data_IF_956529592418
#
_entry.id   IF_956529592418
#
_cell.length_a   1.000
_cell.length_b   1.000
_cell.length_c   1.000
_cell.angle_alpha   90.00
_cell.angle_beta   90.00
_cell.angle_gamma   90.00
#
_symmetry.space_group_name_H-M   'P 1'
#
loop_
_entity.id
_entity.type
_entity.pdbx_description
1 polymer ?
#
# COMPACT_ATOMS: atom_id res chain seq x y z
N UNK A 1 47.50 -42.28 16.82
CA UNK A 1 47.11 -41.44 17.32
C UNK A 1 47.07 -40.08 16.50
N UNK A 2 48.32 -39.93 16.05
CA UNK A 2 48.53 -38.38 15.01
C UNK A 2 47.77 -38.52 13.77
N UNK A 3 47.30 -39.99 13.31
CA UNK A 3 46.50 -40.26 12.20
C UNK A 3 44.96 -39.17 11.91
N UNK A 4 44.57 -39.52 13.14
CA UNK A 4 43.26 -39.36 13.43
C UNK A 4 42.90 -37.81 13.40
N UNK A 5 44.17 -36.95 14.11
CA UNK A 5 43.86 -35.70 14.68
C UNK A 5 44.12 -35.08 12.78
N UNK A 6 45.13 -35.74 12.41
CA UNK A 6 45.23 -35.03 10.68
C UNK A 6 43.78 -35.08 10.14
N UNK A 7 43.19 -36.27 10.56
CA UNK A 7 41.67 -36.50 9.37
C UNK A 7 40.59 -35.80 10.07
N UNK A 8 40.70 -35.40 11.91
CA UNK A 8 39.74 -34.29 12.13
C UNK A 8 39.98 -33.02 11.90
N UNK A 9 40.96 -32.39 11.64
CA UNK A 9 41.47 -31.25 11.19
C UNK A 9 41.09 -31.11 9.20
N UNK A 10 41.18 -31.94 8.91
CA UNK A 10 40.71 -32.02 7.52
C UNK A 10 39.29 -32.01 6.91
N UNK A 11 38.43 -32.33 8.29
CA UNK A 11 37.09 -32.63 8.15
C UNK A 11 36.70 -30.84 8.64
N UNK A 12 37.25 -30.66 9.63
CA UNK A 12 36.69 -29.44 10.51
C UNK A 12 36.97 -28.06 8.93
N UNK A 13 38.31 -28.05 8.29
CA UNK A 13 38.23 -27.25 7.22
C UNK A 13 37.72 -27.59 6.38
N UNK A 14 37.38 -28.46 5.75
CA UNK A 14 36.34 -28.58 4.48
C UNK A 14 34.88 -28.67 5.23
N UNK A 15 34.20 -28.57 6.04
CA UNK A 15 33.17 -27.73 6.83
C UNK A 15 33.30 -26.28 6.84
N UNK A 16 34.66 -25.82 7.09
CA UNK A 16 34.35 -24.58 6.98
C UNK A 16 34.67 -23.87 6.01
N UNK A 17 34.94 -24.42 4.78
CA UNK A 17 35.05 -24.10 3.35
C UNK A 17 33.26 -24.00 2.18
N UNK A 18 32.83 -25.22 3.18
CA UNK A 18 31.36 -25.37 2.76
C UNK A 18 30.65 -24.35 2.98
N UNK A 19 30.49 -23.88 4.20
CA UNK A 19 30.17 -22.92 4.96
C UNK A 19 30.34 -21.73 4.79
N UNK A 20 31.57 -21.29 4.71
CA UNK A 20 31.82 -19.78 3.47
C UNK A 20 31.53 -20.20 2.15
N UNK A 21 31.38 -21.26 1.44
CA UNK A 21 30.59 -21.23 0.28
C UNK A 21 29.44 -20.92 0.13
N UNK A 22 28.86 -21.55 1.22
CA UNK A 22 27.02 -21.51 1.04
C UNK A 22 27.02 -20.39 1.47
N UNK A 23 27.92 -19.28 2.18
CA UNK A 23 27.35 -17.62 2.66
C UNK A 23 27.57 -16.95 1.62
N UNK A 24 28.20 -17.55 0.86
CA UNK A 24 28.94 -16.46 -0.44
C UNK A 24 27.53 -16.64 -1.34
N UNK A 25 27.14 -17.87 -1.49
CA UNK A 25 26.29 -18.18 -2.63
C UNK A 25 24.82 -17.47 -2.06
N UNK A 26 24.19 -17.03 -0.74
CA UNK A 26 23.43 -16.82 -0.05
C UNK A 26 23.69 -15.24 -0.39
N UNK A 27 24.59 -14.67 0.07
CA UNK A 27 24.61 -13.36 -0.55
C UNK A 27 24.47 -12.93 -1.89
N UNK A 28 24.99 -13.98 -2.74
CA UNK A 28 25.00 -13.30 -4.05
C UNK A 28 23.64 -13.80 -4.73
N UNK A 29 23.06 -14.91 -4.29
CA UNK A 29 21.50 -15.37 -4.59
C UNK A 29 20.81 -13.67 -4.21
N UNK A 30 21.08 -13.28 -3.32
CA UNK A 30 20.05 -11.97 -2.59
C UNK A 30 20.52 -10.80 -3.46
N UNK A 31 21.69 -10.27 -3.62
CA UNK A 31 22.29 -9.12 -3.80
C UNK A 31 21.70 -9.28 -5.49
N UNK A 32 21.32 -10.94 -6.65
CA UNK A 32 20.80 -10.54 -7.42
C UNK A 32 19.21 -10.55 -7.76
N UNK A 33 18.70 -11.09 -6.73
CA UNK A 33 17.48 -10.57 -6.32
C UNK A 33 16.53 -9.57 -6.39
N UNK A 34 18.11 -8.45 -5.50
CA UNK A 34 17.74 -7.02 -5.48
C UNK A 34 18.06 -6.45 -6.38
N UNK A 35 18.92 -6.21 -7.30
CA UNK A 35 19.71 -5.65 -8.61
C UNK A 35 18.80 -5.36 -9.28
N UNK A 36 17.63 -5.51 -9.76
CA UNK A 36 16.88 -5.92 -10.82
C UNK A 36 15.34 -4.91 -10.23
N UNK A 37 15.65 -4.34 -8.87
CA UNK A 37 14.09 -3.57 -8.42
C UNK A 37 14.11 -1.93 -8.65
N UNK A 38 13.45 -1.96 -9.53
CA UNK A 38 13.00 -0.58 -9.96
C UNK A 38 12.21 0.27 -9.59
N UNK A 39 12.74 1.64 -8.77
CA UNK A 39 12.02 2.57 -8.11
C UNK A 39 11.04 3.08 -8.66
N UNK A 40 9.48 3.06 -8.50
CA UNK A 40 8.57 3.64 -9.18
C UNK A 40 8.06 4.36 -8.32
N UNK A 41 8.16 6.07 -8.60
CA UNK A 41 6.70 7.44 -8.19
C UNK A 41 5.76 7.39 -9.03
N UNK A 42 4.75 7.31 -8.40
CA UNK A 42 3.39 7.39 -8.94
C UNK A 42 2.72 8.74 -8.23
N UNK A 43 1.90 9.31 -9.07
CA UNK A 43 1.18 10.83 -8.36
C UNK A 43 -0.09 10.66 -8.70
N UNK A 44 -0.88 10.59 -8.04
CA UNK A 44 -2.21 10.81 -8.38
C UNK A 44 -3.48 11.46 -7.47
N UNK A 45 -4.54 12.25 -7.34
CA UNK A 45 -5.41 12.30 -6.23
C UNK A 45 -6.31 11.58 -6.65
N UNK A 46 -6.72 11.04 -5.09
CA UNK A 46 -8.01 10.12 -5.49
C UNK A 46 -9.04 10.85 -4.69
N UNK A 47 -10.67 10.50 -5.11
CA UNK A 47 -11.63 11.61 -4.89
C UNK A 47 -12.64 10.07 -4.34
N UNK A 48 -12.88 10.01 -3.10
CA UNK A 48 -13.95 9.39 -2.08
C UNK A 48 -15.48 10.65 -2.38
N UNK A 49 -15.84 9.78 -2.34
CA UNK A 49 -17.27 10.42 -2.76
C UNK A 49 -18.63 9.96 -2.69
N UNK A 50 -18.74 9.83 -1.30
CA UNK A 50 -20.11 9.45 -0.15
C UNK A 50 -21.71 9.87 -0.79
N UNK A 51 -21.88 11.39 -1.38
CA UNK A 51 -22.61 11.92 -1.45
C UNK A 51 -22.67 12.73 -3.08
N UNK A 52 -23.52 13.48 -3.52
CA UNK A 52 -24.02 14.21 -4.56
C UNK A 52 -24.27 13.19 -6.10
N UNK A 53 -23.66 13.63 -7.51
CA UNK A 53 -23.99 13.24 -8.46
C UNK A 53 -23.02 12.16 -9.06
N UNK A 54 -22.06 12.28 -8.57
CA UNK A 54 -20.85 11.46 -8.80
C UNK A 54 -19.99 10.49 -7.40
N UNK A 55 -20.95 9.62 -6.80
CA UNK A 55 -20.88 8.81 -5.30
C UNK A 55 -19.78 8.02 -5.76
N UNK A 56 -18.72 7.25 -5.38
CA UNK A 56 -17.57 6.39 -5.54
C UNK A 56 -17.68 5.53 -4.11
N UNK A 57 -18.10 5.69 -3.05
CA UNK A 57 -17.85 4.95 -1.68
C UNK A 57 -19.08 5.20 -0.97
N UNK A 58 -19.29 3.98 -0.69
CA UNK A 58 -20.75 3.64 0.08
C UNK A 58 -20.65 2.87 1.67
N UNK A 59 -21.21 3.01 2.52
CA UNK A 59 -20.96 2.28 3.47
C UNK A 59 -21.93 1.05 3.57
N UNK A 60 -21.59 -0.25 3.43
CA UNK A 60 -21.91 -1.74 3.47
C UNK A 60 -22.21 -2.23 4.73
N UNK A 61 -21.91 -1.77 5.82
CA UNK A 61 -22.01 -2.41 7.23
C UNK A 61 -21.70 -1.62 8.25
N UNK A 62 -22.36 -1.29 9.07
CA UNK A 62 -22.09 -0.20 10.55
C UNK A 62 -23.19 -0.15 11.23
N UNK A 63 -23.22 1.17 12.20
CA UNK A 63 -24.12 1.68 13.10
C UNK A 63 -24.93 2.32 12.84
N UNK A 64 -26.83 1.82 12.53
CA UNK A 64 -27.56 2.35 11.78
C UNK A 64 -27.58 3.90 11.65
N UNK A 65 -27.87 4.07 13.15
CA UNK A 65 -28.58 5.70 13.61
C UNK A 65 -28.03 6.98 14.15
N UNK A 66 -26.84 7.03 13.57
CA UNK A 66 -26.30 8.32 14.31
C UNK A 66 -25.64 9.09 13.04
N UNK A 67 -25.96 10.48 13.40
CA UNK A 67 -25.07 11.38 12.37
C UNK A 67 -23.88 11.67 12.10
N UNK A 68 -22.94 11.16 12.68
CA UNK A 68 -21.15 11.02 13.13
C UNK A 68 -20.92 8.96 12.01
N UNK A 69 -21.92 8.96 11.64
CA UNK A 69 -21.88 7.26 10.55
C UNK A 69 -20.48 6.85 10.34
N UNK A 70 -19.77 7.59 9.27
CA UNK A 70 -18.35 7.51 8.65
C UNK A 70 -17.11 7.18 9.31
N UNK A 71 -16.96 7.48 10.93
CA UNK A 71 -16.34 7.51 11.33
C UNK A 71 -16.56 6.39 12.81
N UNK A 72 -17.69 6.25 12.94
CA UNK A 72 -18.48 5.32 13.54
C UNK A 72 -17.30 3.74 13.49
N UNK A 73 -17.03 3.52 14.78
CA UNK A 73 -16.26 1.84 15.28
C UNK A 73 -17.07 1.18 14.02
N UNK A 74 -16.16 0.16 13.30
CA UNK A 74 -17.04 -0.62 12.51
C UNK A 74 -18.01 -0.57 11.66
N UNK A 75 -17.99 0.66 11.38
CA UNK A 75 -18.53 1.34 9.78
C UNK A 75 -17.40 0.66 8.88
N UNK A 76 -18.51 0.05 7.69
CA UNK A 76 -17.09 -0.61 6.68
C UNK A 76 -17.78 -0.30 5.40
N UNK A 77 -16.66 0.65 4.50
CA UNK A 77 -17.80 1.50 3.04
C UNK A 77 -16.73 0.55 1.93
N UNK A 78 -17.29 0.50 0.75
CA UNK A 78 -16.94 0.43 -0.49
C UNK A 78 -16.39 1.21 -1.27
N UNK A 79 -15.51 1.07 -1.72
CA UNK A 79 -14.91 1.80 -2.77
C UNK A 79 -14.76 2.00 -3.91
N UNK A 80 -15.04 2.81 -4.90
CA UNK A 80 -14.86 2.70 -6.17
C UNK A 80 -14.41 4.01 -7.04
N UNK A 81 -13.21 4.46 -6.02
CA UNK A 81 -12.48 5.83 -6.10
C UNK A 81 -11.90 6.08 -7.53
N UNK A 82 -12.19 7.63 -7.77
CA UNK A 82 -11.14 7.66 -9.18
C UNK A 82 -10.21 8.45 -8.95
N UNK A 83 -8.90 7.67 -9.73
CA UNK A 83 -7.66 8.05 -9.31
C UNK A 83 -7.46 9.29 -10.83
N UNK A 84 -6.99 10.43 -10.38
CA UNK A 84 -6.39 11.78 -11.30
C UNK A 84 -5.27 12.52 -11.16
N UNK A 85 -4.68 12.99 -12.37
CA UNK A 85 -3.70 13.58 -12.09
C UNK A 85 -3.47 14.62 -11.60
N UNK A 86 -4.31 15.78 -11.60
CA UNK A 86 -4.80 16.79 -10.65
C UNK A 86 -5.94 16.82 -9.97
N UNK A 87 -5.91 18.08 -9.24
CA UNK A 87 -6.94 18.09 -7.98
C UNK A 87 -8.69 18.25 -8.68
N UNK A 88 -8.55 18.73 -10.03
CA UNK A 88 -9.59 18.94 -10.57
C UNK A 88 -10.53 17.47 -11.12
N UNK A 89 -11.71 17.25 -10.80
CA UNK A 89 -12.27 16.17 -10.67
C UNK A 89 -12.67 15.71 -12.38
N UNK A 90 -12.32 16.58 -13.36
CA UNK A 90 -12.36 16.42 -14.72
C UNK A 90 -10.96 16.09 -15.15
N UNK A 91 -9.83 16.15 -14.63
CA UNK A 91 -8.46 15.86 -15.05
C UNK A 91 -8.41 14.31 -15.29
N UNK A 92 -7.01 14.10 -16.16
CA UNK A 92 -6.90 13.06 -16.48
C UNK A 92 -6.77 11.82 -15.47
N UNK A 93 -7.62 10.88 -15.96
CA UNK A 93 -8.13 9.53 -14.89
C UNK A 93 -6.48 8.65 -15.65
N UNK A 94 -6.31 8.09 -14.61
CA UNK A 94 -4.77 7.24 -14.07
C UNK A 94 -5.29 5.92 -13.79
N UNK A 95 -6.84 5.74 -13.16
CA UNK A 95 -7.35 4.49 -12.50
C UNK A 95 -8.31 4.62 -11.72
N UNK A 96 -8.23 3.77 -10.64
CA UNK A 96 -9.25 3.72 -9.67
C UNK A 96 -8.93 2.76 -8.41
N UNK A 97 -9.21 3.45 -7.69
CA UNK A 97 -9.30 2.60 -6.14
C UNK A 97 -10.29 1.92 -5.78
N UNK A 98 -9.91 0.52 -5.65
CA UNK A 98 -11.04 -0.04 -5.22
C UNK A 98 -10.86 -1.34 -4.37
N UNK A 99 -11.69 -1.12 -3.24
CA UNK A 99 -12.05 -2.14 -2.01
C UNK A 99 -12.89 -1.41 -0.98
N UNK A 100 -12.57 -2.36 0.06
CA UNK A 100 -13.11 -1.34 1.53
C UNK A 100 -12.19 -0.45 2.49
N UNK A 101 -12.74 0.45 3.08
CA UNK A 101 -11.95 0.77 3.88
C UNK A 101 -12.99 0.68 5.31
N UNK A 102 -12.40 0.74 6.88
CA UNK A 102 -13.23 0.74 7.39
C UNK A 102 -12.75 1.41 8.68
N UNK A 103 -13.61 2.11 9.77
CA UNK A 103 -13.32 2.79 11.26
C UNK A 103 -12.83 1.35 11.76
N UNK A 104 -11.71 1.47 12.08
CA UNK A 104 -10.83 0.44 12.82
C UNK A 104 -10.41 0.73 14.28
N UNK A 105 -10.25 2.21 15.01
CA UNK A 105 -10.21 2.61 15.59
C UNK A 105 -11.43 3.05 16.57
N UNK A 106 -11.37 2.74 18.14
CA UNK A 106 -12.64 2.80 18.96
C UNK A 106 -12.87 4.36 19.03
N UNK A 107 -11.74 5.37 18.70
CA UNK A 107 -12.66 6.82 18.66
C UNK A 107 -12.33 7.50 17.25
N UNK A 108 -12.54 6.21 16.16
CA UNK A 108 -13.09 7.10 14.95
C UNK A 108 -11.64 7.26 14.35
N UNK A 109 -10.29 7.52 14.63
CA UNK A 109 -9.19 8.43 14.42
C UNK A 109 -8.39 7.32 12.78
N UNK A 110 -8.82 6.11 12.65
CA UNK A 110 -8.07 5.62 12.12
C UNK A 110 -9.21 4.69 11.04
N UNK A 111 -9.06 4.77 9.49
CA UNK A 111 -9.26 4.44 8.64
C UNK A 111 -8.62 2.82 8.04
N UNK A 112 -9.22 1.98 8.42
CA UNK A 112 -7.98 0.93 8.23
C UNK A 112 -8.45 0.51 6.52
N UNK A 113 -7.73 0.53 5.37
CA UNK A 113 -7.51 0.50 3.84
C UNK A 113 -6.95 -1.14 3.83
N UNK A 114 -8.26 -1.57 2.95
CA UNK A 114 -7.56 -2.50 1.95
C UNK A 114 -8.21 -2.54 0.55
N UNK A 115 -7.40 -1.76 0.10
CA UNK A 115 -7.55 -1.55 -1.40
C UNK A 115 -6.54 -1.57 -2.71
N UNK A 116 -7.26 -2.14 -3.73
CA UNK A 116 -6.65 -2.12 -5.05
C UNK A 116 -6.21 -1.27 -6.13
N UNK A 117 -5.20 -0.37 -6.27
CA UNK A 117 -5.22 0.58 -7.30
C UNK A 117 -5.04 0.20 -8.62
N UNK A 118 -6.32 -0.05 -9.27
CA UNK A 118 -6.23 -0.66 -10.97
C UNK A 118 -5.65 0.41 -11.64
N UNK A 119 -4.65 0.73 -12.20
CA UNK A 119 -3.83 1.49 -12.99
C UNK A 119 -4.94 1.53 -14.50
N UNK A 120 -5.21 2.15 -15.27
CA UNK A 120 -5.74 2.36 -16.68
C UNK A 120 -4.90 3.37 -17.56
N UNK A 121 -3.39 4.53 -17.28
CA UNK A 121 -3.10 5.30 -17.85
C UNK A 121 -2.08 4.40 -18.33
N UNK A 122 -1.99 5.05 -19.58
CA UNK A 122 -1.28 4.75 -20.90
C UNK A 122 -0.02 3.74 -20.56
N UNK A 123 0.72 4.44 -19.74
CA UNK A 123 1.71 3.63 -19.31
C UNK A 123 2.04 2.38 -18.21
N UNK A 124 1.19 2.26 -17.34
CA UNK A 124 0.63 1.16 -16.46
C UNK A 124 -0.79 0.52 -16.44
N UNK A 125 -1.14 0.46 -17.90
CA UNK A 125 -2.50 0.37 -17.82
C UNK A 125 -2.66 -1.47 -17.62
N UNK A 126 -3.31 -1.87 -16.72
CA UNK A 126 -3.59 -2.82 -16.19
C UNK A 126 -2.62 -3.81 -15.13
N UNK A 127 -1.66 -2.99 -14.68
CA UNK A 127 -1.03 -3.31 -13.40
C UNK A 127 -1.77 -2.56 -12.43
N UNK A 128 -1.61 -3.53 -11.19
CA UNK A 128 -2.80 -2.93 -10.01
C UNK A 128 -1.32 -2.88 -8.49
N UNK A 129 -1.81 -1.92 -7.59
CA UNK A 129 -0.74 -2.48 -6.53
C UNK A 129 -1.82 -2.69 -5.25
N UNK A 130 -1.49 -3.17 -4.72
CA UNK A 130 -2.00 -3.66 -3.48
C UNK A 130 -2.06 -2.89 -2.48
N UNK A 131 -2.40 -1.96 -1.48
CA UNK A 131 -2.54 -1.12 -0.14
C UNK A 131 -3.00 -1.53 0.91
N UNK A 132 -2.87 -1.65 2.13
CA UNK A 132 -3.05 -2.35 3.35
C UNK A 132 -2.61 -1.22 4.28
N UNK A 133 -3.31 -0.96 5.19
CA UNK A 133 -3.11 -0.47 7.02
C UNK A 133 -4.04 0.37 7.23
N UNK A 134 -2.72 1.06 8.02
CA UNK A 134 -4.15 1.88 9.06
C UNK A 134 -3.73 3.95 8.22
N UNK A 135 -4.71 4.40 7.99
CA UNK A 135 -4.53 5.64 7.56
C UNK A 135 -5.54 6.40 8.72
N UNK A 136 -4.15 6.80 9.62
CA UNK A 136 -4.33 7.62 10.63
C UNK A 136 -5.60 8.93 10.36
N UNK A 137 -6.63 9.35 9.85
CA UNK A 137 -7.41 10.26 9.09
C UNK A 137 -7.07 11.62 9.18
N UNK A 138 -6.57 12.06 10.85
CA UNK A 138 -6.84 12.78 11.59
C UNK A 138 -5.02 13.71 11.22
N UNK A 139 -4.50 12.80 11.03
CA UNK A 139 -2.88 13.26 10.80
C UNK A 139 -2.32 13.79 9.10
N UNK A 140 -1.79 14.92 9.54
CA UNK A 140 -1.27 15.53 8.17
C UNK A 140 -1.20 14.57 7.57
N UNK A 141 0.07 13.94 7.52
CA UNK A 141 0.99 13.01 6.69
C UNK A 141 0.75 11.64 7.26
N UNK A 142 0.25 10.84 6.28
CA UNK A 142 -0.05 9.86 6.61
C UNK A 142 1.06 8.40 5.15
N UNK A 143 1.51 7.52 6.11
CA UNK A 143 1.83 6.45 5.24
C UNK A 143 1.26 5.15 5.42
N UNK A 144 0.68 4.44 4.08
CA UNK A 144 -0.33 3.40 3.99
C UNK A 144 0.80 2.29 3.00
N UNK A 145 1.10 0.91 3.64
CA UNK A 145 2.22 -0.18 3.40
C UNK A 145 1.34 -0.33 1.95
N UNK A 146 2.10 -0.38 0.97
CA UNK A 146 2.35 -1.21 -0.62
C UNK A 146 2.85 -2.74 -0.29
N UNK A 147 1.74 -3.71 0.07
CA UNK A 147 1.50 -4.78 0.22
C UNK A 147 2.20 -5.87 -1.33
N UNK A 148 1.57 -5.46 -2.00
CA UNK A 148 2.14 -6.11 -2.98
C UNK A 148 1.51 -5.15 -4.62
N UNK A 149 1.72 -5.94 -6.02
CA UNK A 149 1.35 -5.83 -7.43
C UNK A 149 1.74 -6.75 -8.21
N UNK A 150 0.73 -6.47 -9.51
CA UNK A 150 0.43 -7.38 -10.31
C UNK A 150 0.78 -6.04 -11.78
N UNK A 151 1.03 -7.10 -12.75
CA UNK A 151 1.14 -6.39 -14.45
C UNK A 151 2.59 -5.94 -14.17
N UNK A 152 3.05 -4.94 -14.13
CA UNK A 152 4.41 -4.39 -14.00
C UNK A 152 4.62 -4.24 -12.72
N UNK A 153 3.96 -4.39 -11.67
CA UNK A 153 4.24 -4.21 -10.43
C UNK A 153 4.03 -5.30 -9.52
N UNK A 154 4.92 -6.48 -10.21
CA UNK A 154 4.74 -7.96 -9.48
C UNK A 154 5.65 -7.88 -8.55
N UNK A 155 5.67 -8.32 -7.27
CA UNK A 155 6.49 -8.13 -5.98
C UNK A 155 7.16 -6.97 -5.88
N UNK A 156 6.34 -5.73 -6.64
CA UNK A 156 6.48 -4.78 -5.70
C UNK A 156 5.93 -4.14 -4.52
N UNK A 157 6.76 -3.44 -3.77
CA UNK A 157 6.99 -3.06 -2.06
C UNK A 157 7.17 -1.61 -2.14
N UNK A 158 6.49 -1.53 -1.05
CA UNK A 158 6.67 0.31 -0.69
C UNK A 158 5.32 0.92 0.37
N UNK A 159 5.39 1.99 -0.26
CA UNK A 159 4.46 2.98 1.12
C UNK A 159 4.15 4.10 -0.45
N UNK A 160 2.76 4.28 0.33
CA UNK A 160 1.96 5.26 -0.47
C UNK A 160 1.88 6.40 0.53
N UNK A 161 2.57 7.91 0.60
CA UNK A 161 2.18 8.67 0.75
C UNK A 161 0.70 9.62 0.99
N UNK A 162 -0.08 10.30 2.07
CA UNK A 162 -1.65 10.69 1.90
C UNK A 162 -1.70 11.72 2.77
N UNK A 163 -2.08 12.75 2.00
CA UNK A 163 -2.64 13.95 2.31
C UNK A 163 -4.02 14.73 2.57
N UNK A 164 -4.78 14.59 3.08
CA UNK A 164 -6.20 14.90 2.82
C UNK A 164 -6.40 16.59 2.40
N UNK A 165 -6.20 16.46 0.99
CA UNK A 165 -6.47 18.02 0.38
C UNK A 165 -7.70 18.62 0.74
N UNK A 166 -9.32 17.47 0.77
CA UNK A 166 -10.63 18.64 1.01
C UNK A 166 -11.09 17.38 1.57
N UNK A 167 -11.87 17.84 2.75
CA UNK A 167 -12.43 17.00 3.51
C UNK A 167 -14.09 17.95 3.42
N UNK A 168 -15.01 17.36 3.46
CA UNK A 168 -16.88 17.93 3.67
C UNK A 168 -17.32 16.92 4.42
N UNK A 169 -16.91 17.04 6.18
CA UNK A 169 -17.76 16.14 6.88
C UNK A 169 -19.09 15.95 6.68
N UNK A 170 -19.98 16.64 6.43
CA UNK A 170 -21.66 16.34 6.28
C UNK A 170 -21.46 15.77 5.11
N UNK A 171 -21.03 15.29 4.24
CA UNK A 171 -21.34 14.41 2.96
C UNK A 171 -20.97 13.74 3.03
N UNK A 172 -19.43 13.24 3.59
CA UNK A 172 -18.58 12.64 3.73
C UNK A 172 -17.83 12.76 2.14
N UNK A 173 -17.35 13.40 1.66
CA UNK A 173 -16.52 13.91 0.67
C UNK A 173 -15.18 14.02 0.92
N UNK A 174 -14.23 13.46 0.70
CA UNK A 174 -12.58 13.55 0.28
C UNK A 174 -12.05 13.68 -0.80
N UNK A 175 -10.84 14.26 -0.91
CA UNK A 175 -9.98 14.40 -1.78
C UNK A 175 -8.98 14.19 -1.01
N UNK A 176 -8.33 12.71 -1.14
CA UNK A 176 -6.84 12.53 -1.25
C UNK A 176 -5.57 12.41 -2.21
N UNK A 177 -4.53 13.26 -1.58
CA UNK A 177 -3.58 13.64 -2.67
C UNK A 177 -2.28 13.19 -2.37
N UNK A 178 -1.36 13.42 -2.59
CA UNK A 178 0.06 12.89 -2.46
C UNK A 178 0.62 14.22 -1.41
N UNK A 179 1.13 13.59 -0.12
CA UNK A 179 1.52 14.13 0.88
C UNK A 179 3.13 14.92 0.49
N UNK A 180 3.22 16.52 0.40
CA UNK A 180 4.04 17.21 0.64
C UNK A 180 5.50 17.13 1.28
N UNK A 181 5.84 15.71 1.93
CA UNK A 181 7.07 15.99 3.11
C UNK A 181 7.98 16.13 2.42
N UNK A 182 8.33 17.46 2.31
CA UNK A 182 10.24 17.52 2.30
C UNK A 182 10.77 17.06 3.25
#
# INVERSE_FOLDING_TARGET
MAENAVAAIAIVYTFIAFLTLAAVSLEAATKYQFQDLKETKIVFYMHDLESGRNVTSKAVGGVPKSRRWILDFGTVHACDDKLIEAYDWNSTQVGRAQGIYMSSALDGSDLHLLISLVLTNKELNGSILEIQGADMVFQKYREVSVVFGTGKFKLARGFATLETVFLDIPNSNAIVGPSNMC
#
